data_IF_199042031340
#
_entry.id   IF_199042031340
#
_cell.length_a   1.000
_cell.length_b   1.000
_cell.length_c   1.000
_cell.angle_alpha   90.00
_cell.angle_beta   90.00
_cell.angle_gamma   90.00
#
_symmetry.space_group_name_H-M   'P 1'
#
loop_
_entity.id
_entity.type
_entity.pdbx_description
1 polymer ?
#
# COMPACT_ATOMS: atom_id res chain seq x y z
N UNK A 1 -24.47 -43.49 5.64
CA UNK A 1 -24.60 -42.13 5.02
C UNK A 1 -23.09 -41.53 5.73
N UNK A 2 -21.96 -41.39 4.68
CA UNK A 2 -20.88 -40.74 5.45
C UNK A 2 -21.10 -39.37 4.99
N UNK A 3 -21.24 -38.52 5.97
CA UNK A 3 -21.08 -36.88 5.24
C UNK A 3 -19.38 -36.69 5.76
N UNK A 4 -19.04 -36.36 4.15
CA UNK A 4 -17.27 -36.32 4.27
C UNK A 4 -17.58 -34.24 4.93
N UNK A 5 -16.82 -33.68 5.50
CA UNK A 5 -17.43 -32.69 5.96
C UNK A 5 -15.77 -32.24 5.06
N UNK A 6 -16.21 -31.23 4.09
CA UNK A 6 -15.06 -30.26 3.35
C UNK A 6 -14.43 -29.17 3.89
N UNK A 7 -13.63 -29.37 4.44
CA UNK A 7 -12.73 -28.53 5.44
C UNK A 7 -12.44 -27.25 4.43
N UNK A 8 -12.87 -25.58 4.64
CA UNK A 8 -12.16 -25.08 3.61
C UNK A 8 -11.09 -24.59 3.41
N UNK A 9 -10.21 -24.97 2.90
CA UNK A 9 -8.53 -25.13 2.95
C UNK A 9 -8.42 -23.45 3.34
N UNK A 10 -7.85 -23.21 4.72
CA UNK A 10 -7.58 -21.41 4.65
C UNK A 10 -5.77 -21.61 4.16
N UNK A 11 -6.15 -20.90 2.69
CA UNK A 11 -4.97 -20.68 2.65
C UNK A 11 -3.90 -19.37 3.18
N UNK A 12 -3.02 -20.05 3.63
CA UNK A 12 -2.33 -18.73 4.48
C UNK A 12 -1.87 -17.81 3.70
N UNK A 13 -2.19 -16.86 3.91
CA UNK A 13 -1.37 -15.07 3.39
C UNK A 13 -0.57 -15.19 3.22
N UNK A 14 0.61 -14.87 1.99
CA UNK A 14 1.94 -15.02 1.77
C UNK A 14 2.62 -14.08 2.44
N UNK A 15 3.63 -14.14 3.02
CA UNK A 15 4.72 -13.10 2.97
C UNK A 15 4.85 -11.95 2.56
N UNK A 16 4.29 -10.84 2.67
CA UNK A 16 4.72 -9.56 1.73
C UNK A 16 6.31 -9.23 1.49
N UNK A 17 7.30 -9.60 2.33
CA UNK A 17 8.56 -9.66 2.19
C UNK A 17 8.82 -10.47 0.97
N UNK A 18 7.98 -11.54 0.37
CA UNK A 18 8.77 -12.17 -0.86
C UNK A 18 8.41 -11.34 -2.34
N UNK A 19 7.53 -10.04 -2.47
CA UNK A 19 7.08 -9.69 -3.34
C UNK A 19 8.35 -8.60 -4.15
N UNK A 20 9.13 -8.77 -2.85
CA UNK A 20 11.19 -8.15 -3.67
C UNK A 20 12.01 -9.25 -3.20
N UNK A 21 13.58 -8.85 -3.87
CA UNK A 21 14.56 -9.17 -3.21
C UNK A 21 14.75 -8.57 -1.70
N UNK A 22 15.18 -9.79 -1.46
CA UNK A 22 16.27 -9.80 -0.19
C UNK A 22 16.63 -8.14 -0.09
N UNK A 23 17.50 -8.09 -1.11
CA UNK A 23 18.82 -6.81 -0.78
C UNK A 23 18.19 -5.26 -0.81
N UNK A 24 16.51 -5.83 -1.85
CA UNK A 24 15.73 -4.35 -2.09
C UNK A 24 14.83 -4.38 -0.92
N UNK A 25 14.28 -5.29 -0.29
CA UNK A 25 13.75 -5.31 1.13
C UNK A 25 14.70 -4.47 2.71
N UNK A 26 15.81 -5.15 2.92
CA UNK A 26 16.75 -4.81 3.56
C UNK A 26 17.01 -3.27 3.85
N UNK A 27 17.46 -2.82 2.13
CA UNK A 27 17.58 -1.99 2.01
C UNK A 27 16.58 -0.69 2.73
N UNK A 28 15.40 -0.60 2.62
CA UNK A 28 14.61 0.25 2.80
C UNK A 28 13.97 -0.32 4.04
N UNK A 29 13.83 -1.37 4.70
CA UNK A 29 13.49 -1.51 5.75
C UNK A 29 14.81 -0.98 6.59
N UNK A 30 16.00 -1.14 6.21
CA UNK A 30 17.61 -0.51 7.33
C UNK A 30 16.96 0.90 7.13
N UNK A 31 16.75 1.74 6.29
CA UNK A 31 16.85 2.88 5.75
C UNK A 31 15.63 3.60 6.76
N UNK A 32 14.43 2.75 6.63
CA UNK A 32 13.56 3.46 6.94
C UNK A 32 13.46 3.28 8.93
N UNK A 33 14.18 2.43 9.33
CA UNK A 33 14.50 2.45 11.01
C UNK A 33 15.15 3.41 11.09
N UNK A 34 16.54 3.46 10.85
CA UNK A 34 17.16 4.53 10.92
C UNK A 34 16.70 6.22 10.72
N UNK A 35 15.67 6.34 9.97
CA UNK A 35 15.04 7.49 9.58
C UNK A 35 13.98 7.71 10.47
N UNK A 36 13.41 6.74 10.66
CA UNK A 36 11.79 6.97 12.05
C UNK A 36 12.49 6.68 13.42
N UNK A 37 13.84 6.86 13.73
CA UNK A 37 14.24 6.02 14.97
C UNK A 37 13.53 5.20 15.66
N UNK A 38 12.90 3.92 15.20
CA UNK A 38 11.96 2.84 15.16
C UNK A 38 12.89 1.90 15.38
N UNK A 39 12.64 0.63 16.25
CA UNK A 39 13.23 -0.75 15.86
C UNK A 39 13.09 -1.58 14.47
N UNK A 40 14.63 -2.21 14.08
CA UNK A 40 14.26 -2.98 13.09
C UNK A 40 13.10 -3.78 12.71
N UNK A 41 12.35 -4.40 13.91
CA UNK A 41 11.36 -5.42 13.76
C UNK A 41 9.88 -4.56 13.47
N UNK A 42 10.04 -3.20 13.87
CA UNK A 42 9.17 -2.97 13.28
C UNK A 42 8.96 -1.67 11.71
N UNK A 43 10.28 -1.31 11.63
CA UNK A 43 10.92 -1.32 10.06
C UNK A 43 10.29 -2.55 9.18
N UNK A 44 10.40 -3.46 9.31
CA UNK A 44 10.11 -4.48 8.28
C UNK A 44 8.67 -4.99 8.30
N UNK A 45 7.93 -4.85 9.36
CA UNK A 45 6.52 -4.88 9.07
C UNK A 45 6.09 -3.85 8.30
N UNK A 46 6.18 -2.52 8.62
CA UNK A 46 5.73 -1.47 7.87
C UNK A 46 5.99 -1.38 6.72
N UNK A 47 7.55 -1.57 6.19
CA UNK A 47 7.78 -2.40 4.62
C UNK A 47 7.06 -3.26 4.26
N UNK A 48 7.04 -4.23 5.06
CA UNK A 48 5.97 -5.32 4.61
C UNK A 48 4.93 -4.62 4.21
N UNK A 49 3.73 -3.66 4.55
CA UNK A 49 2.72 -3.10 4.44
C UNK A 49 2.57 -2.07 3.04
N UNK A 50 3.65 -1.15 3.21
CA UNK A 50 3.91 -0.51 2.01
C UNK A 50 3.90 -1.90 0.53
N UNK A 51 4.99 -2.76 0.68
CA UNK A 51 4.95 -3.59 -0.43
C UNK A 51 3.76 -4.02 -0.84
N UNK A 52 2.88 -4.74 -0.07
CA UNK A 52 1.13 -4.87 -0.70
C UNK A 52 0.52 -3.47 -0.73
N UNK A 53 1.02 -2.68 -0.01
CA UNK A 53 -0.11 -1.40 -1.19
C UNK A 53 0.29 -0.62 -2.39
N UNK A 54 1.87 -1.38 -2.64
CA UNK A 54 2.13 -1.05 -4.17
C UNK A 54 1.82 -2.22 -4.60
N UNK A 55 1.52 -4.03 -4.28
CA UNK A 55 1.11 -4.57 -4.92
C UNK A 55 -0.15 -4.49 -5.32
N UNK A 56 -1.10 -3.86 -4.63
CA UNK A 56 -2.57 -3.37 -4.79
C UNK A 56 -2.87 -2.54 -5.58
N UNK A 57 -2.16 -1.33 -5.46
CA UNK A 57 -1.90 -0.21 -6.47
C UNK A 57 -1.73 -1.01 -7.97
N UNK A 58 -0.41 -2.07 -8.39
CA UNK A 58 -0.93 -2.44 -9.78
C UNK A 58 -1.63 -3.70 -9.65
N UNK A 59 -2.07 -3.98 -8.68
CA UNK A 59 -3.29 -5.01 -9.65
C UNK A 59 -4.73 -4.71 -9.74
N UNK A 60 -4.83 -2.71 -9.59
CA UNK A 60 -5.81 -1.87 -9.57
C UNK A 60 -5.34 -1.04 -11.00
N UNK A 61 -4.13 -0.75 -11.23
CA UNK A 61 -4.32 0.54 -11.88
C UNK A 61 -4.45 0.29 -13.41
N UNK A 62 -4.60 -0.80 -14.13
CA UNK A 62 -5.35 -0.98 -15.02
C UNK A 62 -6.96 -1.03 -14.81
N UNK A 63 -7.72 -0.89 -14.28
CA UNK A 63 -9.15 -1.19 -13.84
C UNK A 63 -9.79 0.01 -15.02
N UNK A 64 -10.88 -0.12 -15.13
CA UNK A 64 -11.56 1.40 -15.98
C UNK A 64 -12.13 2.33 -15.15
N UNK A 65 -12.01 1.81 -13.92
CA UNK A 65 -12.85 2.68 -12.66
C UNK A 65 -11.89 3.60 -11.80
N UNK A 66 -10.36 2.78 -12.18
CA UNK A 66 -9.18 3.13 -11.19
C UNK A 66 -8.94 5.10 -11.14
N UNK A 67 -8.80 5.28 -9.94
CA UNK A 67 -8.45 6.61 -9.57
C UNK A 67 -9.87 7.42 -10.20
N UNK A 68 -10.92 7.11 -10.63
CA UNK A 68 -12.02 7.99 -11.26
C UNK A 68 -12.56 8.52 -9.89
N UNK A 69 -13.18 9.56 -9.70
CA UNK A 69 -14.03 10.25 -8.75
C UNK A 69 -15.71 9.86 -9.03
N UNK A 70 -15.93 9.28 -7.88
CA UNK A 70 -17.59 8.74 -8.07
C UNK A 70 -18.14 10.24 -8.16
N UNK A 71 -19.36 10.00 -8.92
CA UNK A 71 -20.49 11.52 -8.79
C UNK A 71 -20.50 11.37 -7.06
N UNK A 72 -20.53 10.35 -6.15
CA UNK A 72 -20.46 10.57 -4.80
C UNK A 72 -19.59 10.77 -4.14
N UNK A 73 -18.68 11.56 -4.78
CA UNK A 73 -17.01 12.14 -4.26
C UNK A 73 -16.07 11.01 -3.74
N UNK A 74 -16.61 9.62 -4.06
CA UNK A 74 -16.44 8.59 -3.54
C UNK A 74 -14.33 8.32 -4.51
N UNK A 75 -13.07 7.69 -4.05
CA UNK A 75 -12.33 7.44 -5.43
C UNK A 75 -11.77 6.10 -5.20
N UNK A 76 -12.20 5.40 -6.17
CA UNK A 76 -11.18 4.25 -6.79
C UNK A 76 -10.10 4.03 -6.85
N UNK A 77 -9.16 4.50 -5.84
CA UNK A 77 -7.52 4.80 -5.45
C UNK A 77 -7.48 4.09 -4.47
N UNK A 78 -6.58 3.11 -4.21
CA UNK A 78 -5.74 2.36 -3.33
C UNK A 78 -5.15 4.12 -2.37
N UNK A 79 -5.58 4.42 -1.12
CA UNK A 79 -4.67 5.43 -0.40
C UNK A 79 -4.29 4.68 0.74
N UNK A 80 -3.08 5.46 0.94
CA UNK A 80 -2.35 4.83 2.41
C UNK A 80 -2.46 5.37 3.64
N UNK A 81 -2.66 5.17 4.60
CA UNK A 81 -2.40 5.39 6.26
C UNK A 81 -1.16 6.15 6.26
N UNK A 82 -0.69 6.53 7.33
CA UNK A 82 0.30 7.31 7.85
C UNK A 82 1.35 6.82 8.08
N UNK A 83 1.22 5.72 8.78
CA UNK A 83 2.60 4.59 8.86
C UNK A 83 3.08 3.94 7.45
N UNK A 84 2.03 3.69 6.43
CA UNK A 84 2.14 3.73 5.36
C UNK A 84 2.80 4.94 4.25
N UNK A 85 2.18 5.62 4.48
CA UNK A 85 2.68 6.90 3.94
C UNK A 85 4.26 7.14 4.13
N UNK A 86 4.40 7.11 5.55
CA UNK A 86 5.47 7.71 5.89
C UNK A 86 6.92 6.34 5.31
N UNK A 87 6.50 5.33 5.42
CA UNK A 87 7.53 4.30 4.36
C UNK A 87 8.01 4.96 2.68
N UNK A 88 6.59 5.16 2.51
CA UNK A 88 6.57 5.35 0.64
C UNK A 88 7.61 6.92 0.26
N UNK A 89 6.98 7.50 1.83
CA UNK A 89 8.45 8.73 1.60
C UNK A 89 9.51 8.54 1.82
N UNK A 90 10.23 7.50 2.37
CA UNK A 90 11.42 7.34 2.98
C UNK A 90 11.72 6.46 1.93
N UNK A 91 10.97 5.45 0.93
CA UNK A 91 11.79 4.75 0.31
C UNK A 91 12.02 5.86 -1.18
N UNK A 92 11.13 6.98 -1.52
CA UNK A 92 11.51 7.95 -2.28
C UNK A 92 12.78 8.40 -2.10
N UNK A 93 13.21 8.26 -1.16
CA UNK A 93 14.39 9.52 -0.68
C UNK A 93 15.50 8.25 -1.36
N UNK A 94 15.51 7.23 -1.43
CA UNK A 94 16.50 6.05 -1.77
C UNK A 94 16.08 5.51 -3.17
N UNK A 95 16.25 6.69 -3.98
CA UNK A 95 15.43 6.13 -5.43
C UNK A 95 16.24 4.82 -6.15
N UNK A 96 16.86 4.29 -6.36
CA UNK A 96 17.70 2.79 -6.48
C UNK A 96 16.75 2.10 -5.90
N UNK A 97 16.78 1.50 -4.61
CA UNK A 97 15.52 0.08 -4.12
C UNK A 97 14.37 0.36 -4.52
N UNK A 98 13.53 2.23 -4.17
CA UNK A 98 12.47 2.14 -4.74
C UNK A 98 12.12 2.00 -6.09
N UNK A 99 12.98 2.20 -6.95
CA UNK A 99 12.82 1.54 -8.57
C UNK A 99 13.03 0.11 -8.77
N UNK A 100 13.45 -0.37 -7.68
CA UNK A 100 13.26 -2.03 -8.04
C UNK A 100 12.36 -2.35 -7.53
N UNK A 101 12.14 -2.12 -6.64
CA UNK A 101 10.21 -2.94 -5.87
C UNK A 101 9.30 -2.30 -6.71
N UNK A 102 9.30 -0.81 -7.82
CA UNK A 102 8.42 -0.83 -8.37
C UNK A 102 8.41 -1.57 -9.41
N UNK A 103 9.59 -1.81 -10.26
CA UNK A 103 9.70 -3.26 -11.28
C UNK A 103 9.64 -4.15 -10.81
N UNK A 104 9.71 -5.01 -9.60
CA UNK A 104 9.56 -6.50 -9.40
C UNK A 104 7.77 -6.08 -9.10
N UNK A 105 6.97 -5.18 -8.37
CA UNK A 105 6.30 -5.36 -7.77
C UNK A 105 4.89 -5.15 -9.27
N UNK A 106 5.74 -3.70 -9.93
CA UNK A 106 4.17 -3.27 -11.01
C UNK A 106 4.80 -3.24 -12.17
N UNK A 107 5.95 -3.77 -12.75
CA UNK A 107 6.50 -3.69 -14.25
C UNK A 107 7.16 -1.83 -14.35
N UNK A 108 6.89 -1.47 -13.64
CA UNK A 108 6.86 0.07 -14.09
C UNK A 108 7.12 0.83 -12.49
N UNK A 109 7.87 2.26 -13.04
CA UNK A 109 8.10 2.57 -11.73
C UNK A 109 6.51 3.27 -11.25
N UNK A 110 6.39 3.20 -10.08
CA UNK A 110 5.12 3.86 -9.47
C UNK A 110 5.72 5.33 -8.90
N UNK A 111 4.37 6.44 -9.66
CA UNK A 111 4.98 8.09 -8.99
C UNK A 111 3.68 7.48 -8.37
N UNK A 112 4.89 8.89 -7.58
CA UNK A 112 3.95 9.28 -5.92
C UNK A 112 3.14 10.65 -6.54
N UNK A 113 1.55 10.35 -7.41
CA UNK A 113 0.72 11.36 -6.83
C UNK A 113 0.27 12.22 -5.37
N UNK A 114 0.38 13.22 -5.04
CA UNK A 114 -0.04 13.47 -4.28
C UNK A 114 -1.98 13.78 -3.99
N UNK A 115 -2.61 13.03 -3.20
CA UNK A 115 -3.88 13.90 -3.98
C UNK A 115 -5.11 13.67 -2.30
N UNK A 116 -5.92 14.50 -2.08
CA UNK A 116 -6.52 14.67 -0.89
C UNK A 116 -7.92 14.74 -1.76
N UNK A 117 -8.95 13.36 -1.48
CA UNK A 117 -10.50 13.45 -1.80
C UNK A 117 -11.46 13.74 -0.54
N UNK A 118 -12.37 14.03 -0.94
CA UNK A 118 -13.43 13.70 0.44
C UNK A 118 -13.40 12.63 1.11
N UNK A 119 -13.60 11.61 0.14
CA UNK A 119 -13.13 10.18 0.60
C UNK A 119 -12.27 9.76 1.23
N UNK A 120 -10.80 10.63 1.34
CA UNK A 120 -9.90 10.34 2.40
C UNK A 120 -10.42 11.08 3.66
N UNK A 121 -10.80 12.47 3.37
CA UNK A 121 -11.29 13.27 4.73
C UNK A 121 -12.44 11.85 5.59
N UNK A 122 -13.57 11.31 4.89
CA UNK A 122 -14.26 10.75 5.67
C UNK A 122 -14.20 9.03 5.82
N UNK A 123 -13.02 8.62 5.29
CA UNK A 123 -12.91 7.48 5.90
C UNK A 123 -12.99 6.41 5.17
N UNK A 124 -14.23 6.62 3.79
CA UNK A 124 -14.42 5.74 2.53
C UNK A 124 -12.99 4.94 2.08
N UNK A 125 -12.01 5.97 1.49
CA UNK A 125 -11.34 5.57 0.65
C UNK A 125 -10.17 4.12 1.52
N UNK A 126 -10.61 4.43 2.85
CA UNK A 126 -9.66 3.27 3.63
C UNK A 126 -9.93 1.85 3.78
N UNK A 127 -11.49 1.74 3.43
CA UNK A 127 -12.61 0.79 3.34
C UNK A 127 -12.01 0.12 1.67
N UNK A 128 -11.99 0.97 0.83
CA UNK A 128 -11.13 0.56 -0.88
C UNK A 128 -10.36 -0.23 -0.81
N UNK A 129 -9.02 0.72 0.05
CA UNK A 129 -7.91 0.12 0.10
C UNK A 129 -7.90 -1.36 1.00
N UNK A 130 -8.46 -1.16 1.96
CA UNK A 130 -8.24 -2.60 2.62
C UNK A 130 -8.84 -3.74 2.06
N UNK A 131 -10.09 -3.93 1.28
CA UNK A 131 -10.62 -4.66 0.37
C UNK A 131 -9.52 -4.63 -0.69
N UNK A 132 -8.93 -4.07 -1.44
CA UNK A 132 -7.80 -4.07 -2.30
C UNK A 132 -6.80 -4.75 -2.01
N UNK A 133 -5.98 -4.66 -0.48
CA UNK A 133 -4.88 -5.16 0.13
C UNK A 133 -5.06 -6.40 -0.07
N UNK A 134 -6.56 -7.03 0.47
CA UNK A 134 -6.34 -8.29 1.12
C UNK A 134 -6.96 -9.26 0.02
N UNK A 135 -7.46 -8.89 -1.57
CA UNK A 135 -7.19 -9.41 -2.64
C UNK A 135 -6.07 -9.35 -3.32
N UNK A 136 -4.88 -9.15 -2.62
CA UNK A 136 -3.77 -9.23 -3.18
C UNK A 136 -2.92 -10.84 -2.80
N UNK A 137 -3.68 -11.37 -1.67
CA UNK A 137 -3.32 -12.99 -1.57
C UNK A 137 -1.99 -12.53 -0.20
N UNK A 138 -1.76 -11.47 0.45
CA UNK A 138 -0.60 -10.93 1.34
C UNK A 138 -0.56 -10.84 2.55
N UNK A 139 -0.16 -10.99 3.53
CA UNK A 139 -0.26 -10.43 5.07
C UNK A 139 -1.26 -8.96 5.33
N UNK A 140 -1.90 -8.95 5.15
CA UNK A 140 -2.56 -7.58 5.94
C UNK A 140 -2.34 -7.42 7.29
N UNK A 141 -1.30 -6.58 8.10
CA UNK A 141 -0.84 -6.31 9.35
C UNK A 141 -1.79 -5.06 9.68
N UNK A 142 -3.22 -5.16 10.20
CA UNK A 142 -4.10 -3.82 10.96
C UNK A 142 -3.11 -3.02 11.16
N UNK A 143 -2.28 -3.55 12.14
CA UNK A 143 -1.64 -2.18 13.27
C UNK A 143 -1.03 -1.32 12.40
N UNK A 144 -0.80 -1.24 11.05
CA UNK A 144 -0.76 -0.13 10.31
C UNK A 144 -1.96 0.46 9.34
N UNK A 145 -2.67 -0.22 9.13
CA UNK A 145 -4.00 0.17 8.56
C UNK A 145 -5.20 0.70 9.25
N UNK A 146 -5.09 0.83 10.71
CA UNK A 146 -6.01 1.87 11.39
C UNK A 146 -6.07 2.76 11.12
N UNK A 147 -7.03 3.58 11.25
CA UNK A 147 -7.23 4.97 11.46
C UNK A 147 -7.53 5.30 9.53
N UNK A 148 -7.38 7.21 9.73
CA UNK A 148 -7.70 7.50 8.33
C UNK A 148 -6.77 7.80 7.37
N UNK A 149 -7.25 7.71 5.69
CA UNK A 149 -6.21 7.71 4.87
C UNK A 149 -5.29 9.41 5.63
N UNK A 150 -3.99 8.83 4.92
CA UNK A 150 -3.18 10.36 5.10
C UNK A 150 -3.01 10.70 3.66
N UNK A 151 -2.77 12.19 3.91
CA UNK A 151 -2.68 12.67 2.74
C UNK A 151 -1.40 13.65 3.15
N UNK A 152 -0.04 13.94 2.41
CA UNK A 152 0.58 14.63 2.22
C UNK A 152 0.10 15.92 1.21
N UNK A 153 -1.05 16.17 0.88
CA UNK A 153 -1.23 17.58 0.59
C UNK A 153 -2.12 18.56 1.95
N UNK A 154 -1.90 19.85 1.29
CA UNK A 154 -2.65 20.73 1.97
C UNK A 154 -4.09 20.28 1.55
N UNK A 155 -5.51 20.62 2.16
CA UNK A 155 -7.06 21.15 1.39
C UNK A 155 -6.92 21.86 -0.13
N UNK A 156 -7.12 20.31 -0.98
CA UNK A 156 -7.47 20.85 -2.57
C UNK A 156 -5.71 21.31 -3.07
N UNK A 157 -5.40 20.41 -3.08
CA UNK A 157 -3.78 20.33 -3.79
C UNK A 157 -4.18 20.60 -5.13
N UNK A 158 -3.07 21.77 -5.97
CA UNK A 158 -3.15 21.60 -7.70
C UNK A 158 -2.86 20.35 -8.00
N UNK A 159 -3.58 19.72 -8.87
CA UNK A 159 -3.43 19.16 -9.17
C UNK A 159 -2.39 19.17 -10.63
N UNK A 160 -1.24 18.26 -11.03
CA UNK A 160 -0.71 18.34 -12.04
C UNK A 160 -1.39 18.35 -13.63
N UNK A 161 -2.05 19.06 -14.31
CA UNK A 161 -2.47 18.92 -15.33
C UNK A 161 -3.98 20.05 -15.60
N UNK A 162 -4.18 20.53 -14.81
CA UNK A 162 -5.03 21.71 -15.13
C UNK A 162 -4.67 22.94 -15.12
#
# INVERSE_FOLDING_TARGET
MSITADRPATTIAADPRTLVSAEVFDKIAHYFAARQEVTQGYAERAVGQFLVFLKAYADRVDKPDFGMLLPTGESYRVVPTRPVDAVWHAALQISEPYTAACKEIAGHYVHHRPIQTEAMQDGTAITYTLAALHDTGYRVDMEFWGGQAESCCPPNPPQPGK
#
